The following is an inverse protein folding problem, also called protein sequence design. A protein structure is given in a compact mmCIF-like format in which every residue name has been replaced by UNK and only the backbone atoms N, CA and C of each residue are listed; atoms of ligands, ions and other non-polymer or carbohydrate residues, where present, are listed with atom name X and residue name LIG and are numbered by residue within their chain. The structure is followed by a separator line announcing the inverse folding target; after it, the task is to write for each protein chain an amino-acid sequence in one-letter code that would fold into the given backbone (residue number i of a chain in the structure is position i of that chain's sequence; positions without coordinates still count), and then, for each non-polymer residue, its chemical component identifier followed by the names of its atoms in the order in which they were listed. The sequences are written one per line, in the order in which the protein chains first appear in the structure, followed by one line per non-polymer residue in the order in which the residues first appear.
data_IF_480052688205
#
_entry.id   IF_480052688205
#
_cell.length_a   1.000
_cell.length_b   1.000
_cell.length_c   1.000
_cell.angle_alpha   90.00
_cell.angle_beta   90.00
_cell.angle_gamma   90.00
#
_symmetry.space_group_name_H-M   'P 1'
#
loop_
_entity.id
_entity.type
_entity.pdbx_description
1 polymer ?
#
# COMPACT_ATOMS: atom_id res chain seq x y z
N UNK A 1 -12.66 -11.48 18.34
CA UNK A 1 -13.43 -10.68 17.15
C UNK A 1 -13.81 -11.57 16.23
N UNK A 2 -15.04 -10.73 15.87
CA UNK A 2 -16.26 -11.53 14.76
C UNK A 2 -15.37 -11.35 13.50
N UNK A 3 -15.73 -12.99 12.91
CA UNK A 3 -15.61 -13.14 11.27
C UNK A 3 -15.93 -11.94 10.27
N UNK A 4 -17.76 -11.11 10.40
CA UNK A 4 -17.80 -10.46 9.95
C UNK A 4 -16.77 -9.04 10.18
N UNK A 5 -16.34 -8.31 11.34
CA UNK A 5 -15.54 -7.49 11.46
C UNK A 5 -13.74 -7.75 11.17
N UNK A 6 -13.31 -9.15 10.68
CA UNK A 6 -12.33 -9.69 10.06
C UNK A 6 -12.49 -9.00 8.64
N UNK A 7 -13.37 -9.92 8.37
CA UNK A 7 -13.89 -9.57 6.61
C UNK A 7 -13.85 -8.25 6.18
N UNK A 8 -13.94 -6.98 7.33
CA UNK A 8 -14.88 -5.89 7.23
C UNK A 8 -13.63 -5.11 6.86
N UNK A 9 -12.13 -4.98 7.93
CA UNK A 9 -10.69 -5.05 8.33
C UNK A 9 -10.24 -5.18 6.62
N UNK A 10 -9.98 -6.26 6.15
CA UNK A 10 -9.50 -6.65 4.90
C UNK A 10 -10.01 -6.16 3.62
N UNK A 11 -11.53 -5.66 3.52
CA UNK A 11 -12.22 -4.72 2.74
C UNK A 11 -11.75 -4.00 2.69
N UNK A 12 -11.64 -2.84 3.77
CA UNK A 12 -11.24 -1.69 3.53
C UNK A 12 -9.50 -1.28 3.23
N UNK A 13 -8.90 -2.65 3.67
CA UNK A 13 -7.33 -2.65 3.28
C UNK A 13 -7.25 -2.59 1.51
N UNK A 14 -8.10 -3.69 1.19
CA UNK A 14 -8.39 -4.15 -0.56
C UNK A 14 -8.87 -2.44 -0.69
N UNK A 15 -9.93 -1.72 -0.66
CA UNK A 15 -10.59 -0.50 -1.21
C UNK A 15 -9.14 0.48 -1.04
N UNK A 16 -8.26 0.55 0.00
CA UNK A 16 -7.18 1.80 0.43
C UNK A 16 -6.41 1.08 -0.89
N UNK A 17 -6.16 -0.03 -1.03
CA UNK A 17 -4.90 -0.36 -2.01
C UNK A 17 -5.16 -0.07 -3.42
N UNK A 18 -6.52 -0.56 -4.38
CA UNK A 18 -6.98 -0.34 -5.06
C UNK A 18 -6.98 1.53 -5.38
N UNK A 19 -7.18 2.10 -4.74
CA UNK A 19 -7.13 3.77 -4.79
C UNK A 19 -5.82 4.20 -4.67
N UNK A 20 -5.42 3.29 -3.86
CA UNK A 20 -3.60 4.13 -4.08
C UNK A 20 -2.93 3.20 -5.23
N UNK A 21 -3.11 2.31 -6.42
CA UNK A 21 -2.94 2.00 -7.44
C UNK A 21 -3.71 2.89 -8.35
N UNK A 22 -4.45 3.07 -8.25
CA UNK A 22 -5.55 4.18 -9.11
C UNK A 22 -4.87 5.40 -9.26
N UNK A 23 -4.42 5.96 -7.74
CA UNK A 23 -4.20 6.99 -7.93
C UNK A 23 -2.02 7.35 -8.14
N UNK A 24 -1.24 6.13 -8.04
CA UNK A 24 -0.55 5.98 -9.06
C UNK A 24 -0.44 6.25 -10.62
N UNK A 25 -1.76 5.21 -11.08
CA UNK A 25 -1.61 5.26 -12.49
C UNK A 25 -1.99 6.61 -13.18
N UNK A 26 -3.04 7.30 -12.13
CA UNK A 26 -3.27 8.65 -12.28
C UNK A 26 -2.12 9.50 -12.95
N UNK A 27 -0.43 9.53 -12.31
CA UNK A 27 0.09 10.31 -12.12
C UNK A 27 1.13 9.48 -13.68
N UNK A 28 0.96 8.78 -14.47
CA UNK A 28 1.20 8.68 -16.14
C UNK A 28 0.35 9.64 -17.19
N UNK A 29 -0.81 10.34 -16.80
CA UNK A 29 -2.24 11.16 -17.09
C UNK A 29 -1.18 12.51 -16.59
N UNK A 30 -1.45 12.70 -15.31
CA UNK A 30 -1.19 13.97 -14.96
C UNK A 30 0.28 14.25 -15.18
N UNK A 31 0.92 13.94 -15.38
CA UNK A 31 2.56 13.69 -15.26
C UNK A 31 3.37 14.60 -14.07
N UNK A 32 4.48 14.88 -14.19
CA UNK A 32 5.46 14.94 -13.07
C UNK A 32 5.31 15.96 -11.95
N UNK A 33 4.03 16.55 -12.03
CA UNK A 33 3.76 16.76 -11.02
C UNK A 33 3.07 16.14 -9.67
N UNK A 34 2.19 15.12 -10.59
CA UNK A 34 1.82 13.91 -9.34
C UNK A 34 2.53 13.18 -9.10
N UNK A 35 3.76 12.79 -10.09
CA UNK A 35 5.01 12.20 -9.02
C UNK A 35 5.08 13.59 -7.72
N UNK A 36 5.37 13.95 -7.61
CA UNK A 36 5.77 15.21 -6.86
C UNK A 36 5.62 15.37 -5.94
N UNK A 37 3.58 15.27 -6.41
CA UNK A 37 2.81 14.85 -5.09
C UNK A 37 2.71 13.46 -4.43
N UNK A 38 3.37 12.41 -5.21
CA UNK A 38 3.44 11.34 -4.61
C UNK A 38 4.40 10.78 -4.08
N UNK A 39 5.46 11.80 -4.13
CA UNK A 39 6.70 12.36 -3.33
C UNK A 39 8.08 11.20 -3.55
N UNK A 40 7.76 10.99 -5.22
CA UNK A 40 8.39 10.31 -5.93
C UNK A 40 9.74 10.70 -5.74
N UNK A 41 10.91 9.96 -6.00
CA UNK A 41 12.37 10.52 -5.76
C UNK A 41 12.53 11.38 -6.96
N UNK A 42 13.76 12.42 -6.79
CA UNK A 42 13.97 13.29 -7.65
C UNK A 42 14.50 12.27 -9.02
N UNK A 43 15.13 11.71 -9.24
CA UNK A 43 15.37 10.66 -10.64
C UNK A 43 13.75 10.44 -11.14
N UNK A 44 12.71 10.12 -10.26
CA UNK A 44 11.16 9.40 -11.08
C UNK A 44 10.64 11.05 -11.53
N UNK A 45 10.82 11.74 -10.85
CA UNK A 45 10.22 13.32 -11.57
C UNK A 45 10.99 13.63 -12.57
N UNK A 46 12.43 13.69 -12.51
CA UNK A 46 13.59 14.28 -13.66
C UNK A 46 13.15 13.31 -14.80
N UNK A 47 12.88 11.69 -14.59
CA UNK A 47 12.80 11.03 -15.95
C UNK A 47 10.99 11.41 -16.88
N UNK A 48 9.89 11.99 -15.59
CA UNK A 48 8.86 12.28 -15.90
C UNK A 48 9.20 13.49 -17.00
N UNK A 49 10.03 14.30 -16.56
CA UNK A 49 9.80 16.03 -17.40
C UNK A 49 10.87 15.10 -18.72
N UNK A 50 11.68 14.62 -18.59
CA UNK A 50 12.77 14.35 -19.37
C UNK A 50 11.72 13.19 -20.41
N UNK A 51 10.81 12.98 -20.43
CA UNK A 51 9.64 12.15 -21.31
C UNK A 51 10.81 10.55 -20.95
N UNK A 52 11.16 9.93 -20.13
CA UNK A 52 11.60 8.86 -20.17
C UNK A 52 10.91 7.86 -19.50
N UNK A 53 11.25 6.58 -19.79
CA UNK A 53 10.24 5.26 -19.76
C UNK A 53 10.57 4.75 -18.47
N UNK A 54 10.86 5.52 -17.35
CA UNK A 54 11.77 4.90 -16.15
C UNK A 54 10.36 5.20 -15.28
N UNK A 55 9.78 6.65 -15.45
CA UNK A 55 8.68 7.35 -14.19
C UNK A 55 7.62 6.44 -14.52
N UNK A 56 6.75 5.62 -16.05
CA UNK A 56 6.03 5.49 -16.47
C UNK A 56 5.65 3.86 -16.34
N UNK A 57 7.31 3.09 -16.40
CA UNK A 57 7.07 1.84 -16.24
C UNK A 57 7.33 1.59 -14.45
N UNK A 58 7.98 2.38 -13.89
CA UNK A 58 7.65 2.05 -12.23
C UNK A 58 6.72 2.04 -11.55
N UNK A 59 5.60 3.10 -12.00
CA UNK A 59 4.34 3.12 -11.47
C UNK A 59 3.59 2.19 -12.07
N UNK A 60 3.83 1.71 -13.35
CA UNK A 60 3.02 0.56 -13.48
C UNK A 60 3.05 -0.70 -12.77
N UNK A 61 4.58 -0.99 -12.60
CA UNK A 61 5.08 -2.32 -11.44
C UNK A 61 4.38 -2.13 -10.54
N UNK A 62 4.41 -0.41 -9.61
CA UNK A 62 3.91 0.01 -8.06
C UNK A 62 2.77 -0.32 -8.03
N UNK A 63 1.93 0.07 -9.23
CA UNK A 63 0.34 -0.19 -9.12
C UNK A 63 -0.07 -1.38 -9.40
N UNK A 64 0.78 -2.61 -9.97
CA UNK A 64 0.66 -3.52 -9.81
C UNK A 64 0.73 -4.26 -8.88
N UNK A 65 1.71 -3.73 -8.10
CA UNK A 65 1.73 -4.73 -6.58
C UNK A 65 0.79 -4.03 -5.56
N UNK A 66 0.23 -3.15 -5.54
CA UNK A 66 -1.01 -2.89 -5.44
C UNK A 66 -2.14 -3.37 -5.38
N UNK A 67 -2.61 -3.60 -6.73
CA UNK A 67 -3.27 -4.78 -7.21
C UNK A 67 -3.24 -5.77 -6.78
N UNK A 68 -2.20 -6.42 -6.83
CA UNK A 68 -1.70 -7.42 -6.06
C UNK A 68 -1.81 -7.54 -4.36
N UNK A 69 -1.75 -7.11 -3.99
CA UNK A 69 -2.02 -6.25 -2.48
C UNK A 69 -3.83 -6.32 -1.91
N UNK A 70 -3.99 -5.58 -2.84
CA UNK A 70 -5.69 -6.00 -2.64
C UNK A 70 -6.86 -7.07 -2.99
N UNK A 71 -5.66 -7.82 -3.94
CA UNK A 71 -6.76 -9.25 -4.26
C UNK A 71 -6.18 -10.42 -3.27
N UNK A 72 -4.74 -10.12 -2.95
CA UNK A 72 -4.86 -10.98 -1.59
C UNK A 72 -4.97 -10.48 -0.07
N UNK A 73 -5.78 -9.56 0.21
CA UNK A 73 -6.61 -8.89 0.90
C UNK A 73 -7.86 -9.38 0.74
N UNK A 74 -8.58 -9.25 -0.28
CA UNK A 74 -9.93 -10.15 -0.98
C UNK A 74 -10.23 -11.87 -0.89
N UNK A 75 -9.04 -12.03 -0.92
CA UNK A 75 -8.59 -13.83 -0.82
C UNK A 75 -8.21 -14.28 0.50
N UNK A 76 -7.67 -13.18 1.34
CA UNK A 76 -8.01 -13.53 3.10
C UNK A 76 -8.96 -13.51 3.33
N UNK A 77 -9.91 -12.21 2.90
CA UNK A 77 -11.48 -12.21 3.44
C UNK A 77 -12.23 -13.18 2.81
N UNK A 78 -11.85 -14.11 2.26
CA UNK A 78 -12.86 -15.18 1.50
C UNK A 78 -13.64 -14.86 0.32
N UNK A 79 -13.61 -13.25 0.10
CA UNK A 79 -14.18 -13.30 -1.24
C UNK A 79 -14.51 -13.66 -2.20
N UNK A 80 -12.70 -14.05 -2.78
CA UNK A 80 -12.55 -14.65 -4.24
C UNK A 80 -11.24 -16.31 -3.85
N UNK A 81 -11.26 -16.80 -4.58
CA UNK A 81 -10.56 -18.00 -4.65
C UNK A 81 -8.91 -18.01 -3.64
N UNK A 82 -8.53 -18.69 -2.86
CA UNK A 82 -8.09 -18.87 -2.13
C UNK A 82 -6.37 -19.00 -3.34
N UNK A 83 -5.29 -17.69 -3.01
CA UNK A 83 -4.08 -17.57 -3.95
C UNK A 83 -3.02 -18.52 -3.30
N UNK A 84 -2.43 -19.36 -4.02
CA UNK A 84 -1.24 -19.96 -3.76
C UNK A 84 -0.76 -19.02 -2.50
N UNK A 85 0.03 -19.62 -1.30
CA UNK A 85 0.99 -18.84 -0.34
C UNK A 85 -0.28 -17.44 0.22
N UNK A 86 -0.95 -17.82 -0.01
CA UNK A 86 -1.79 -16.36 0.73
C UNK A 86 -1.21 -16.14 2.44
N UNK A 87 -0.71 -17.07 3.24
CA UNK A 87 -0.19 -16.64 4.35
C UNK A 87 0.82 -15.76 4.44
N UNK A 88 2.11 -16.30 3.55
CA UNK A 88 3.11 -15.72 3.42
C UNK A 88 2.78 -13.94 2.56
N UNK A 89 2.19 -14.39 1.55
CA UNK A 89 1.82 -12.96 0.84
C UNK A 89 1.41 -12.21 1.96
N UNK A 90 0.63 -12.46 2.71
CA UNK A 90 -0.22 -11.33 3.75
C UNK A 90 0.86 -10.54 4.85
N UNK A 91 1.37 -11.78 5.33
CA UNK A 91 2.35 -10.82 6.48
C UNK A 91 3.54 -10.34 6.11
N UNK A 92 3.73 -11.05 4.17
CA UNK A 92 4.68 -9.83 3.67
C UNK A 92 4.34 -8.53 3.43
N UNK A 93 3.43 -8.77 2.77
CA UNK A 93 2.89 -7.43 2.62
C UNK A 93 2.22 -7.02 3.73
N UNK A 94 2.05 -7.30 5.08
CA UNK A 94 1.75 -6.46 6.29
C UNK A 94 2.91 -5.95 6.71
N UNK A 95 4.06 -6.62 6.16
CA UNK A 95 5.36 -6.03 6.84
C UNK A 95 6.05 -4.98 6.40
N UNK A 96 6.26 -4.94 4.62
CA UNK A 96 6.04 -4.07 4.27
C UNK A 96 4.91 -2.65 4.10
N UNK A 97 4.29 -2.67 4.32
CA UNK A 97 2.93 -1.38 4.64
C UNK A 97 3.33 -0.93 5.87
N UNK A 98 3.43 -1.93 7.51
CA UNK A 98 4.08 -1.51 8.71
C UNK A 98 5.73 -1.10 8.33
N UNK A 99 6.58 -1.54 7.53
CA UNK A 99 7.88 -0.52 7.36
C UNK A 99 7.45 0.80 6.79
N UNK A 100 6.24 0.88 5.39
CA UNK A 100 6.00 1.60 4.90
C UNK A 100 5.56 2.78 5.73
N UNK A 101 4.78 2.63 6.74
CA UNK A 101 4.21 3.64 7.64
C UNK A 101 5.34 3.86 8.68
N UNK A 102 6.30 3.21 9.04
CA UNK A 102 7.12 3.49 10.09
C UNK A 102 8.14 4.68 9.68
N UNK A 103 8.45 4.08 8.60
CA UNK A 103 9.51 5.14 7.38
C UNK A 103 9.04 6.40 8.12
N UNK A 104 8.52 7.12 7.83
CA UNK A 104 7.77 8.47 7.92
C UNK A 104 7.88 9.10 9.08
N UNK A 105 7.47 8.35 9.74
CA UNK A 105 7.14 8.46 11.61
C UNK A 105 9.02 8.24 12.12
N UNK A 106 9.80 7.27 11.58
CA UNK A 106 11.07 7.16 12.27
C UNK A 106 12.05 8.97 11.62
N UNK A 107 11.37 9.49 10.53
CA UNK A 107 12.18 10.32 9.59
C UNK A 107 11.52 11.68 10.22
N UNK A 108 10.50 11.73 10.38
CA UNK A 108 10.21 12.99 11.51
C UNK A 108 10.53 13.18 12.89
N UNK A 109 10.81 11.81 13.83
CA UNK A 109 11.03 11.39 14.65
C UNK A 109 12.88 12.76 15.16
N UNK A 110 13.32 12.01 13.57
CA UNK A 110 15.06 12.53 13.78
C UNK A 110 15.30 13.56 12.72
N UNK A 111 14.39 14.07 12.07
CA UNK A 111 14.52 14.93 11.04
C UNK A 111 13.20 15.86 10.87
N UNK A 112 12.32 16.44 11.97
CA UNK A 112 11.18 16.78 11.81
C UNK A 112 11.04 17.99 10.58
N UNK A 113 11.84 18.90 10.18
CA UNK A 113 11.78 19.93 9.22
C UNK A 113 11.63 19.23 7.80
N UNK A 114 11.77 17.85 7.45
CA UNK A 114 11.97 17.29 6.09
C UNK A 114 11.23 16.54 5.76
N UNK A 115 9.75 16.30 6.85
CA UNK A 115 8.75 15.31 6.84
C UNK A 115 7.08 16.20 6.57
N UNK A 116 6.70 16.38 5.61
CA UNK A 116 5.55 17.26 5.63
C UNK A 116 4.23 16.80 5.70
N UNK A 117 3.31 16.92 6.50
CA UNK A 117 2.06 16.39 7.09
C UNK A 117 1.36 15.86 6.46
N UNK A 118 1.67 15.54 5.10
CA UNK A 118 0.80 14.83 4.36
C UNK A 118 1.57 13.36 4.10
N UNK A 119 3.10 13.40 4.44
CA UNK A 119 3.93 12.27 4.35
C UNK A 119 3.39 11.37 5.77
N UNK A 120 2.98 12.39 6.99
CA UNK A 120 3.37 11.63 7.95
C UNK A 120 1.56 11.07 7.82
N UNK A 121 0.31 11.63 7.30
CA UNK A 121 -0.77 11.09 7.16
C UNK A 121 -0.74 9.88 6.69
N UNK A 122 -0.03 9.70 5.36
CA UNK A 122 -0.23 8.58 4.83
C UNK A 122 0.67 7.68 5.44
N UNK A 123 1.84 7.93 5.78
CA UNK A 123 2.84 6.69 6.65
C UNK A 123 1.55 6.46 7.92
N UNK A 124 0.95 6.57 8.55
CA UNK A 124 -0.02 6.30 9.78
C UNK A 124 -1.05 5.30 8.65
N UNK A 125 -1.73 6.03 8.30
CA UNK A 125 -2.60 5.03 7.27
C UNK A 125 -1.97 3.79 6.88
N UNK A 126 -0.55 3.70 6.36
CA UNK A 126 -0.15 2.50 5.80
C UNK A 126 0.12 1.80 7.04
N UNK A 127 0.11 2.16 7.97
CA UNK A 127 0.97 1.63 9.33
C UNK A 127 -0.90 0.91 9.96
N UNK A 128 -1.60 1.92 9.90
CA UNK A 128 -2.65 1.09 10.40
C UNK A 128 -3.80 -0.04 8.98
N UNK A 129 -3.55 0.25 7.64
CA UNK A 129 -3.60 -0.93 6.94
C UNK A 129 -2.86 -2.28 7.18
N UNK A 130 -1.53 -1.93 7.55
CA UNK A 130 -0.24 -3.09 7.83
C UNK A 130 -0.86 -4.18 9.05
N UNK A 131 -1.50 -3.15 10.01
CA UNK A 131 -1.75 -3.76 11.24
C UNK A 131 -3.81 -4.60 11.15
N UNK A 132 -4.47 -3.61 10.42
CA UNK A 132 -5.69 -4.48 9.81
C UNK A 132 -5.51 -5.90 9.27
N UNK A 133 -4.18 -5.60 7.62
CA UNK A 133 -3.92 -7.20 7.05
C UNK A 133 -3.58 -7.62 8.20
N UNK A 134 -2.95 -7.84 8.97
CA UNK A 134 -2.22 -9.00 9.90
C UNK A 134 -3.42 -9.17 11.03
N UNK A 135 -4.04 -8.33 11.12
CA UNK A 135 -5.35 -8.59 12.56
C UNK A 135 -6.24 -9.58 12.24
N UNK A 136 -7.07 -9.11 10.85
CA UNK A 136 -7.80 -9.43 9.42
C UNK A 136 -7.40 -10.45 9.27
N UNK A 137 -5.92 -11.09 8.95
CA UNK A 137 -5.88 -12.71 8.47
C UNK A 137 -5.49 -13.41 9.29
N UNK A 138 -5.02 -12.75 10.68
CA UNK A 138 -4.64 -13.84 11.57
C UNK A 138 -6.12 -14.05 12.27
N UNK A 139 -6.59 -13.59 12.29
CA UNK A 139 -8.37 -13.80 13.06
C UNK A 139 -9.22 -14.65 11.93
N UNK A 140 -8.97 -13.96 10.44
CA UNK A 140 -9.53 -15.28 9.91
C UNK A 140 -8.78 -16.68 9.83
N UNK A 141 -7.48 -16.70 9.65
CA UNK A 141 -6.65 -18.19 10.04
C UNK A 141 -6.97 -19.03 11.15
N UNK A 142 -6.88 -18.28 12.53
CA UNK A 142 -7.50 -18.65 13.76
C UNK A 142 -8.62 -19.64 13.54
N UNK A 143 -9.43 -19.19 12.88
CA UNK A 143 -10.75 -20.03 12.71
C UNK A 143 -10.51 -21.40 11.50
N UNK A 144 -9.73 -21.92 11.26
CA UNK A 144 -9.56 -22.50 10.01
C UNK A 144 -8.69 -23.64 10.38
N UNK A 145 -8.13 -23.90 11.94
CA UNK A 145 -7.64 -25.19 12.54
C UNK A 145 -8.13 -25.14 13.70
#
# INVERSE_FOLDING_TARGET
MSTKHAVFLLLIVAIIAIATAIAHLSCIYFGPQCYAAQMAPYAIIESAKSGTLLAPLGTIVVSFLFAVLAAYALSAARLIRKLPLLSVGIYSIAGLCTIRGILPLQLWLRQPDRVSDTVLYVGFVWLAVGLFCFFGFRAMNKKNG
#
